data_IF_703924361865
#
_entry.id   IF_703924361865
#
_cell.length_a   1.000
_cell.length_b   1.000
_cell.length_c   1.000
_cell.angle_alpha   90.00
_cell.angle_beta   90.00
_cell.angle_gamma   90.00
#
_symmetry.space_group_name_H-M   'P 1'
#
loop_
_entity.id
_entity.type
_entity.pdbx_description
1 polymer ?
#
# COMPACT_ATOMS: atom_id res chain seq x y z
N UNK A 1 2.51 -27.16 -14.46
CA UNK A 1 2.24 -26.76 -13.03
C UNK A 1 3.68 -26.24 -12.53
N UNK A 2 3.35 -25.16 -12.25
CA UNK A 2 4.54 -24.43 -11.20
C UNK A 2 4.31 -24.18 -9.91
N UNK A 3 5.33 -24.60 -9.50
CA UNK A 3 5.24 -24.71 -7.78
C UNK A 3 6.72 -23.29 -7.44
N UNK A 4 5.95 -22.63 -6.42
CA UNK A 4 6.65 -21.28 -6.10
C UNK A 4 7.43 -21.25 -4.88
N UNK A 5 7.96 -20.98 -3.89
CA UNK A 5 7.96 -21.17 -2.15
C UNK A 5 6.93 -19.33 -2.14
N UNK A 6 6.33 -19.75 -0.73
CA UNK A 6 5.28 -18.51 -0.83
C UNK A 6 5.95 -17.54 0.47
N UNK A 7 6.19 -16.30 -0.22
CA UNK A 7 6.88 -15.12 0.54
C UNK A 7 5.62 -14.47 1.04
N UNK A 8 6.61 -14.12 1.81
CA UNK A 8 5.24 -13.30 3.34
C UNK A 8 6.13 -11.86 3.82
N UNK A 9 4.91 -11.17 3.58
CA UNK A 9 3.42 -11.06 3.62
C UNK A 9 3.23 -11.09 1.84
N UNK A 10 2.29 -11.27 1.72
CA UNK A 10 1.72 -11.39 -0.28
C UNK A 10 0.98 -10.32 -0.65
N UNK A 11 1.16 -9.45 0.35
CA UNK A 11 0.48 -7.99 -0.14
C UNK A 11 1.94 -7.09 -0.42
N UNK A 12 2.65 -7.17 -0.42
CA UNK A 12 4.03 -6.54 -0.54
C UNK A 12 4.03 -4.83 0.20
N UNK A 13 3.26 -3.72 -0.41
CA UNK A 13 3.48 -2.77 -0.25
C UNK A 13 2.27 -1.76 0.21
N UNK A 14 1.33 -2.24 -0.60
CA UNK A 14 0.10 -1.41 -0.39
C UNK A 14 -1.46 -2.23 -0.67
N UNK A 15 -1.96 -1.64 0.24
CA UNK A 15 -3.21 -2.65 -0.50
C UNK A 15 -4.44 -1.35 -0.66
N UNK A 16 -4.97 -0.95 -1.22
CA UNK A 16 -6.57 0.34 -1.49
C UNK A 16 -7.93 -1.01 -1.03
N UNK A 17 -8.56 -0.72 -0.15
CA UNK A 17 -9.67 -1.42 0.44
C UNK A 17 -10.88 -1.06 0.01
N UNK A 18 -11.96 -1.07 -1.08
CA UNK A 18 -12.80 -0.94 -0.96
C UNK A 18 -14.36 -0.87 -0.10
N UNK A 19 -15.02 -0.01 -0.09
CA UNK A 19 -16.23 0.07 0.81
C UNK A 19 -17.19 -0.98 1.07
N UNK A 20 -17.03 -1.91 0.39
CA UNK A 20 -18.10 -3.22 -0.24
C UNK A 20 -17.05 -4.44 -0.07
N UNK A 21 -15.98 -4.28 0.19
CA UNK A 21 -14.89 -4.98 0.06
C UNK A 21 -15.41 -6.43 0.37
N UNK A 22 -14.80 -8.00 -0.15
CA UNK A 22 -15.12 -8.80 1.20
C UNK A 22 -14.26 -9.17 2.22
N UNK A 23 -13.46 -8.15 2.74
CA UNK A 23 -12.65 -8.18 3.80
C UNK A 23 -12.18 -6.46 4.29
N UNK A 24 -13.34 -5.92 5.41
CA UNK A 24 -13.16 -4.42 5.09
C UNK A 24 -11.52 -4.18 5.82
N UNK A 25 -11.39 -2.82 5.87
CA UNK A 25 -9.99 -2.68 6.39
C UNK A 25 -9.56 -2.90 8.18
N UNK A 26 -10.41 -3.21 8.75
CA UNK A 26 -10.11 -3.52 9.93
C UNK A 26 -9.42 -4.96 10.06
N UNK A 27 -10.19 -5.74 9.28
CA UNK A 27 -9.91 -7.01 8.94
C UNK A 27 -8.62 -7.75 7.83
N UNK A 28 -8.42 -6.36 7.36
CA UNK A 28 -6.95 -6.68 6.61
C UNK A 28 -5.84 -5.77 7.29
N UNK A 29 -6.15 -5.13 8.74
CA UNK A 29 -5.28 -4.75 9.86
C UNK A 29 -4.78 -5.91 10.79
N UNK A 30 -5.85 -6.87 10.60
CA UNK A 30 -5.33 -7.79 12.04
C UNK A 30 -4.36 -9.37 10.60
N UNK A 31 -5.22 -8.91 9.44
CA UNK A 31 -4.32 -10.15 8.26
C UNK A 31 -2.52 -10.11 8.02
N UNK A 32 -2.48 -8.54 7.82
CA UNK A 32 -1.24 -8.20 8.23
C UNK A 32 -0.63 -7.89 9.25
N UNK A 33 -1.07 -7.96 10.87
CA UNK A 33 -0.42 -7.91 11.76
C UNK A 33 0.27 -9.08 11.98
N UNK A 34 -0.74 -10.20 12.12
CA UNK A 34 -0.71 -11.63 11.94
C UNK A 34 0.78 -11.59 11.51
N UNK A 35 0.53 -11.77 9.90
CA UNK A 35 2.16 -11.94 9.39
C UNK A 35 3.19 -11.31 9.22
N UNK A 36 3.36 -9.46 9.57
CA UNK A 36 4.31 -8.86 9.85
C UNK A 36 3.71 -7.71 10.80
N UNK A 37 3.99 -8.08 12.49
CA UNK A 37 3.68 -6.96 13.37
C UNK A 37 4.24 -5.85 13.14
N UNK A 38 3.35 -4.90 13.41
CA UNK A 38 3.58 -3.37 13.39
C UNK A 38 4.31 -2.58 12.37
N UNK A 39 4.06 -3.48 11.43
CA UNK A 39 4.85 -2.86 9.90
C UNK A 39 4.14 -2.25 8.82
N UNK A 40 3.14 -2.50 9.24
CA UNK A 40 1.36 -1.89 8.49
C UNK A 40 0.84 -0.61 8.98
N UNK A 41 0.18 0.61 8.57
CA UNK A 41 -0.62 1.42 8.55
C UNK A 41 -1.99 1.83 8.09
N UNK A 42 -2.75 1.64 8.88
CA UNK A 42 -4.39 2.16 8.05
C UNK A 42 -4.35 3.51 7.79
N UNK A 43 -4.49 4.00 7.05
CA UNK A 43 -4.81 5.27 6.71
C UNK A 43 -6.41 5.11 6.18
N UNK A 44 -7.66 5.52 6.70
CA UNK A 44 -8.75 6.23 5.95
C UNK A 44 -8.57 7.20 4.94
N UNK A 45 -9.42 6.93 3.61
CA UNK A 45 -9.15 8.13 2.84
C UNK A 45 -10.63 8.37 2.49
N UNK A 46 -11.02 9.81 2.17
CA UNK A 46 -12.39 10.50 1.99
C UNK A 46 -12.35 9.42 0.23
N UNK A 47 -13.11 9.25 -0.39
CA UNK A 47 -13.02 8.40 -1.70
C UNK A 47 -14.58 7.63 -1.97
N UNK A 48 -15.18 7.76 -3.19
CA UNK A 48 -16.16 7.55 -3.48
C UNK A 48 -16.35 5.57 -3.24
N UNK A 49 -15.15 5.24 -3.58
CA UNK A 49 -15.30 3.47 -3.90
C UNK A 49 -14.55 3.09 -2.70
N UNK A 50 -13.49 3.93 -1.71
CA UNK A 50 -12.30 3.76 -1.55
C UNK A 50 -12.40 3.73 0.20
N UNK A 51 -12.89 3.14 1.10
CA UNK A 51 -12.36 3.29 2.55
C UNK A 51 -11.25 3.42 3.20
N UNK A 52 -10.50 2.54 2.86
CA UNK A 52 -8.75 2.86 3.41
C UNK A 52 -7.91 2.19 2.66
N UNK A 53 -6.54 2.95 3.05
CA UNK A 53 -5.14 2.31 2.46
C UNK A 53 -4.62 1.87 3.59
N UNK A 54 -3.97 0.54 3.31
CA UNK A 54 -3.36 -0.21 4.10
C UNK A 54 -2.01 -0.17 4.04
N UNK A 55 -0.55 0.79 4.31
CA UNK A 55 0.11 0.68 3.29
C UNK A 55 1.71 0.07 4.59
N UNK A 56 2.53 -0.13 3.68
CA UNK A 56 3.80 -0.64 4.84
C UNK A 56 4.28 1.14 5.30
N UNK A 57 4.79 0.80 6.65
CA UNK A 57 5.41 1.65 7.32
C UNK A 57 6.77 2.46 6.62
N UNK A 58 7.71 1.18 5.88
CA UNK A 58 8.91 2.10 5.70
C UNK A 58 8.32 2.71 4.45
N UNK A 59 7.21 2.54 3.87
CA UNK A 59 7.35 3.78 2.88
C UNK A 59 7.02 5.36 2.92
N UNK A 60 6.42 5.30 4.67
CA UNK A 60 6.26 6.32 5.24
C UNK A 60 6.85 7.00 5.86
N UNK A 61 8.17 6.26 5.90
CA UNK A 61 9.73 6.72 6.12
C UNK A 61 10.26 7.34 5.23
N UNK A 62 10.27 6.98 3.83
CA UNK A 62 10.81 7.41 3.14
C UNK A 62 10.11 8.91 2.18
N UNK A 63 8.41 8.22 2.38
CA UNK A 63 7.69 9.65 2.34
C UNK A 63 6.50 9.55 2.68
N UNK A 64 6.55 10.82 2.78
CA UNK A 64 5.50 11.60 3.61
C UNK A 64 4.12 11.03 3.03
N UNK A 65 2.87 10.92 4.50
CA UNK A 65 1.73 10.46 3.97
C UNK A 65 0.89 11.06 3.21
N UNK A 66 0.96 12.45 3.31
CA UNK A 66 0.36 13.67 3.07
C UNK A 66 0.93 13.46 1.38
N UNK A 67 2.14 13.14 0.84
CA UNK A 67 2.48 13.08 -0.66
C UNK A 67 2.60 11.59 -1.46
N UNK A 68 2.27 10.39 -0.39
CA UNK A 68 2.14 9.24 -0.80
C UNK A 68 0.71 9.25 -0.88
N UNK A 69 -0.08 9.18 -0.28
CA UNK A 69 -1.11 8.56 -0.40
C UNK A 69 -2.18 9.47 -1.87
N UNK A 70 -1.90 10.64 -2.19
CA UNK A 70 -2.20 11.45 -3.28
C UNK A 70 -1.82 10.96 -4.95
N UNK A 71 -0.67 9.89 -4.42
CA UNK A 71 0.02 9.24 -5.62
C UNK A 71 -0.52 7.62 -6.10
N UNK A 72 -0.84 7.21 -4.82
CA UNK A 72 -1.83 5.95 -4.64
C UNK A 72 -3.17 5.85 -5.64
N UNK A 73 -3.37 7.33 -5.18
CA UNK A 73 -5.01 7.20 -5.20
C UNK A 73 -5.35 8.27 -6.55
N UNK A 74 -4.51 8.67 -6.96
CA UNK A 74 -4.39 9.04 -8.58
C UNK A 74 -4.73 7.76 -9.36
N UNK A 75 -3.87 6.84 -9.37
CA UNK A 75 -4.21 5.68 -10.59
C UNK A 75 -5.08 4.88 -9.72
N UNK A 76 -4.93 4.32 -8.75
CA UNK A 76 -5.90 3.62 -7.77
C UNK A 76 -7.27 3.88 -7.29
N UNK A 77 -7.66 5.03 -7.72
CA UNK A 77 -9.22 5.42 -7.22
C UNK A 77 -9.73 5.22 -8.75
N UNK A 78 -8.97 5.81 -9.90
CA UNK A 78 -9.82 5.72 -11.27
C UNK A 78 -10.36 4.02 -11.08
N UNK A 79 -9.28 2.88 -10.99
CA UNK A 79 -9.80 1.85 -11.24
C UNK A 79 -10.37 1.33 -10.41
N UNK A 80 -10.32 1.38 -9.25
CA UNK A 80 -11.28 0.80 -7.27
C UNK A 80 -12.75 0.82 -8.55
N UNK A 81 -13.69 -0.02 -7.77
CA UNK A 81 -14.96 0.05 -7.56
C UNK A 81 -14.91 -0.76 -5.78
N UNK A 82 -16.66 -0.52 -5.57
CA UNK A 82 -16.79 -0.51 -3.96
C UNK A 82 -16.02 -2.01 -3.26
N UNK A 83 -16.36 -2.84 -4.24
CA UNK A 83 -16.04 -4.46 -4.04
C UNK A 83 -14.82 -4.53 -4.23
N UNK A 84 -13.78 -4.17 -4.34
CA UNK A 84 -12.71 -4.16 -4.79
C UNK A 84 -11.28 -4.50 -3.42
N UNK A 85 -10.56 -5.31 -3.89
CA UNK A 85 -9.51 -5.56 -2.96
C UNK A 85 -7.64 -5.12 -3.72
N UNK A 86 -7.51 -3.94 -4.10
CA UNK A 86 -6.58 -3.72 -4.73
C UNK A 86 -5.36 -3.81 -4.47
N UNK A 87 -3.80 -4.92 -4.95
CA UNK A 87 -2.59 -4.76 -4.76
C UNK A 87 -2.06 -3.47 -5.10
N UNK A 88 -0.90 -2.62 -4.81
CA UNK A 88 -0.26 -2.03 -5.44
C UNK A 88 1.02 -2.23 -4.89
N UNK A 89 1.96 -1.92 -5.70
CA UNK A 89 3.68 -2.10 -5.33
C UNK A 89 4.16 -0.71 -5.80
N UNK A 90 5.03 -0.54 -4.89
CA UNK A 90 6.02 1.37 -4.86
C UNK A 90 7.67 1.04 -4.60
N UNK A 91 7.66 0.97 -6.03
CA UNK A 91 8.72 1.41 -6.54
C UNK A 91 9.71 2.55 -6.54
N UNK A 92 10.56 2.67 -5.28
CA UNK A 92 11.38 3.84 -5.07
C UNK A 92 12.76 3.97 -5.46
N UNK A 93 13.41 4.60 -5.92
CA UNK A 93 14.33 4.84 -6.66
C UNK A 93 15.44 6.55 -5.86
N UNK A 94 16.33 6.27 -5.77
CA UNK A 94 16.85 7.56 -5.17
C UNK A 94 18.18 7.60 -5.54
N UNK A 95 18.27 8.19 -6.71
CA UNK A 95 19.51 8.41 -7.66
C UNK A 95 20.30 10.12 -7.00
N UNK A 96 21.31 9.65 -6.27
CA UNK A 96 22.80 10.68 -5.91
C UNK A 96 24.04 10.76 -6.89
N UNK A 97 23.91 12.11 -7.11
CA UNK A 97 24.90 12.45 -7.91
C UNK A 97 25.83 13.66 -7.13
N UNK A 98 27.21 13.07 -6.94
CA UNK A 98 28.08 14.65 -6.64
C UNK A 98 29.27 14.77 -7.52
N UNK A 99 29.20 15.77 -8.00
CA UNK A 99 30.50 16.61 -8.70
C UNK A 99 31.60 16.63 -7.84
N UNK A 100 32.38 16.57 -8.06
CA UNK A 100 33.73 17.06 -7.20
C UNK A 100 34.82 17.75 -8.15
N UNK A 101 34.69 18.88 -8.08
CA UNK A 101 35.79 20.30 -8.78
C UNK A 101 37.34 19.73 -8.01
N UNK A 102 37.91 18.99 -8.76
CA UNK A 102 39.76 19.63 -8.97
C UNK A 102 40.56 20.40 -8.36
#
# INVERSE_FOLDING_TARGET
MRFSEFEMPPMQDVLLVGNRAPIGPEAVRRMVDVLSPEQYEIIKVEHEFIEAIVVRKSLLNMLSQDKLVPIIMEEGGIIANESMIIRAQVNITLNVSKSIDL
#
